data_IF_087098996967
#
_entry.id   IF_087098996967
#
_cell.length_a   1.000
_cell.length_b   1.000
_cell.length_c   1.000
_cell.angle_alpha   90.00
_cell.angle_beta   90.00
_cell.angle_gamma   90.00
#
_symmetry.space_group_name_H-M   'P 1'
#
loop_
_entity.id
_entity.type
_entity.pdbx_description
1 polymer ?
#
# COMPACT_ATOMS: atom_id res chain seq x y z
N UNK A 1 9.16 -2.84 -2.26
CA UNK A 1 8.88 -2.62 -3.59
C UNK A 1 7.89 -3.64 -3.84
N UNK A 2 7.34 -3.82 -4.80
CA UNK A 2 6.13 -4.81 -4.94
C UNK A 2 6.03 -4.32 -6.62
N UNK A 3 5.81 -5.41 -7.55
CA UNK A 3 5.08 -4.96 -9.03
C UNK A 3 4.28 -6.05 -9.44
N UNK A 4 3.31 -5.09 -10.48
CA UNK A 4 2.21 -5.92 -10.77
C UNK A 4 1.98 -5.45 -12.26
N UNK A 5 1.33 -6.38 -12.87
CA UNK A 5 0.75 -5.93 -14.45
C UNK A 5 -0.55 -6.04 -14.31
N UNK A 6 -0.60 -5.08 -15.46
CA UNK A 6 -2.37 -4.49 -15.71
C UNK A 6 -2.05 -4.81 -17.18
N UNK A 7 -3.31 -5.53 -17.44
CA UNK A 7 -3.83 -5.53 -19.31
C UNK A 7 -4.92 -4.87 -19.55
N UNK A 8 -5.00 -3.93 -20.56
CA UNK A 8 -6.39 -3.48 -20.74
C UNK A 8 -6.70 -4.44 -21.71
N UNK A 9 -7.98 -5.21 -21.41
CA UNK A 9 -8.84 -6.35 -22.30
C UNK A 9 -9.57 -5.96 -23.14
N UNK A 10 -10.13 -4.17 -23.30
CA UNK A 10 -10.75 -3.63 -24.51
C UNK A 10 -10.16 -3.13 -25.81
N UNK A 11 -11.01 -3.27 -26.93
CA UNK A 11 -10.75 -2.86 -28.16
C UNK A 11 -10.40 -1.60 -28.03
N UNK A 12 -10.09 -0.90 -27.36
CA UNK A 12 -9.80 0.71 -27.34
C UNK A 12 -8.43 1.29 -26.50
N UNK A 13 -7.96 1.91 -26.40
CA UNK A 13 -6.91 2.26 -25.19
C UNK A 13 -7.63 3.13 -24.01
N UNK A 14 -7.43 2.50 -23.03
CA UNK A 14 -7.90 2.88 -21.66
C UNK A 14 -7.12 3.28 -20.66
N UNK A 15 -7.76 4.50 -19.83
CA UNK A 15 -7.07 4.94 -19.06
C UNK A 15 -7.43 4.93 -17.63
N UNK A 16 -5.83 4.37 -16.72
CA UNK A 16 -6.18 3.85 -15.43
C UNK A 16 -5.19 4.93 -14.58
N UNK A 17 -6.32 5.07 -13.39
CA UNK A 17 -5.81 5.84 -12.71
C UNK A 17 -5.47 5.12 -10.81
N UNK A 18 -4.22 5.07 -10.94
CA UNK A 18 -3.74 4.13 -9.58
C UNK A 18 -3.96 5.46 -8.69
N UNK A 19 -5.00 4.82 -7.35
CA UNK A 19 -4.67 5.30 -5.83
C UNK A 19 -4.61 4.91 -4.42
N UNK A 20 -4.33 5.33 -3.41
CA UNK A 20 -4.16 4.35 -2.41
C UNK A 20 -4.67 4.77 -1.26
N UNK A 21 -5.26 3.76 -0.27
CA UNK A 21 -6.12 4.44 0.96
C UNK A 21 -5.39 3.45 2.21
N UNK A 22 -4.65 4.45 3.02
CA UNK A 22 -4.33 3.71 4.57
C UNK A 22 -4.98 3.29 5.34
N UNK A 23 -4.67 2.28 5.78
CA UNK A 23 -5.19 2.17 7.20
C UNK A 23 -4.39 2.63 8.82
N UNK A 24 -5.04 3.33 9.67
CA UNK A 24 -4.32 3.15 10.86
C UNK A 24 -3.20 2.32 11.27
N UNK A 25 -2.36 2.96 11.73
CA UNK A 25 -0.98 1.95 12.28
C UNK A 25 -1.42 1.36 13.61
N UNK A 26 -0.94 0.53 14.21
CA UNK A 26 -1.20 -0.19 15.78
C UNK A 26 -0.09 -0.61 16.31
N UNK A 27 0.77 -0.41 17.07
CA UNK A 27 1.83 -1.14 17.62
C UNK A 27 1.23 -2.38 18.29
N UNK A 28 2.18 -2.96 18.16
CA UNK A 28 2.59 -4.17 18.41
C UNK A 28 2.82 -4.02 19.95
N UNK A 29 3.77 -3.52 20.84
CA UNK A 29 4.22 -3.44 22.18
C UNK A 29 3.82 -2.12 22.74
N UNK A 30 3.43 -2.17 23.72
CA UNK A 30 2.74 -1.30 25.18
C UNK A 30 3.93 -0.30 24.98
N UNK A 31 5.44 -0.88 25.16
CA UNK A 31 6.32 0.23 25.53
C UNK A 31 7.68 -0.28 24.52
N UNK A 32 8.82 0.90 24.37
CA UNK A 32 9.61 0.03 23.72
C UNK A 32 10.93 -0.61 24.17
N UNK A 33 10.41 -1.30 25.02
CA UNK A 33 11.38 -2.48 25.88
C UNK A 33 10.64 -3.78 26.16
N UNK A 34 9.33 -4.11 25.59
CA UNK A 34 8.72 -5.18 25.66
C UNK A 34 8.65 -6.09 24.45
N UNK A 35 8.85 -7.08 25.23
CA UNK A 35 8.97 -8.64 24.18
C UNK A 35 7.96 -9.31 23.79
N UNK A 36 6.98 -8.93 24.92
CA UNK A 36 5.43 -9.87 24.44
C UNK A 36 4.36 -8.74 23.23
N UNK A 37 4.10 -9.01 23.13
CA UNK A 37 2.75 -8.11 22.17
C UNK A 37 1.60 -7.65 23.35
N UNK A 38 1.17 -6.49 23.01
CA UNK A 38 0.23 -5.90 24.09
C UNK A 38 -0.95 -6.65 23.68
N UNK A 39 -2.08 -6.35 25.03
CA UNK A 39 -3.60 -6.71 24.46
C UNK A 39 -3.98 -6.22 23.73
N UNK A 40 -4.97 -6.76 23.45
CA UNK A 40 -6.35 -5.86 22.10
C UNK A 40 -6.81 -5.25 23.41
N UNK A 41 -7.65 -4.24 23.20
CA UNK A 41 -7.14 -2.93 21.91
C UNK A 41 -5.89 -2.57 22.66
N UNK A 42 -4.85 -2.54 21.42
CA UNK A 42 -3.59 -2.30 21.43
C UNK A 42 -3.76 -0.82 20.36
N UNK A 43 -2.69 0.00 21.03
CA UNK A 43 -2.07 1.50 20.52
C UNK A 43 -2.25 1.92 19.34
N UNK A 44 -3.51 2.67 18.59
CA UNK A 44 -3.95 3.56 17.20
C UNK A 44 -3.19 4.49 17.06
N UNK A 45 -2.51 4.70 16.19
CA UNK A 45 -2.17 5.92 15.72
C UNK A 45 -2.62 6.48 13.95
N UNK A 46 -3.12 7.34 13.99
CA UNK A 46 -3.76 7.64 12.46
C UNK A 46 -2.69 8.04 11.81
N UNK A 47 -1.77 7.18 11.43
CA UNK A 47 -0.39 6.99 10.38
C UNK A 47 -0.69 5.68 9.27
N UNK A 48 0.14 6.05 8.50
CA UNK A 48 -0.19 4.82 7.57
C UNK A 48 0.75 4.95 6.70
N UNK A 49 1.14 3.78 5.55
CA UNK A 49 2.22 3.99 4.85
C UNK A 49 2.03 4.94 3.47
N UNK A 50 3.05 5.82 3.19
CA UNK A 50 2.80 7.28 1.54
C UNK A 50 3.30 5.60 0.58
N UNK A 51 2.54 5.55 -0.62
CA UNK A 51 2.59 4.89 -1.64
C UNK A 51 3.22 5.66 -2.89
N UNK A 52 3.86 5.25 -3.50
CA UNK A 52 4.09 5.69 -4.93
C UNK A 52 4.32 4.89 -6.34
N UNK A 53 4.25 5.82 -7.20
CA UNK A 53 3.84 3.98 -8.78
C UNK A 53 4.80 5.21 -9.70
N UNK A 54 5.23 3.92 -9.88
CA UNK A 54 6.10 3.92 -11.31
C UNK A 54 5.26 2.89 -12.48
N UNK A 55 5.48 3.33 -13.57
CA UNK A 55 6.26 5.06 -13.74
C UNK A 55 5.11 6.21 -13.76
N UNK A 56 3.98 6.03 -13.39
CA UNK A 56 2.93 6.98 -13.18
C UNK A 56 2.17 6.68 -12.27
N UNK A 57 1.09 7.15 -11.70
CA UNK A 57 -0.21 7.27 -11.13
C UNK A 57 -1.11 7.15 -11.74
N UNK A 58 -0.81 7.52 -13.21
CA UNK A 58 -2.01 8.03 -14.52
C UNK A 58 -1.54 7.23 -16.00
N UNK A 59 -2.13 5.63 -16.31
CA UNK A 59 -1.14 5.19 -17.27
C UNK A 59 -2.45 5.15 -18.21
N UNK A 60 -2.08 5.06 -19.19
CA UNK A 60 -2.93 4.83 -20.97
C UNK A 60 -2.66 3.76 -21.11
N UNK A 61 -3.12 2.89 -21.17
CA UNK A 61 -2.88 1.12 -21.85
C UNK A 61 -3.30 1.15 -22.99
N UNK A 62 -2.44 0.73 -24.27
CA UNK A 62 -3.32 0.61 -25.51
C UNK A 62 -3.86 -1.07 -25.49
N UNK A 63 -5.05 -1.02 -27.10
CA UNK A 63 -6.00 -2.09 -26.76
C UNK A 63 -4.94 -3.28 -26.60
N UNK A 64 -5.70 -4.52 -26.34
CA UNK A 64 -5.13 -5.47 -25.57
C UNK A 64 -3.24 -5.76 -25.32
N UNK A 65 -3.37 -4.42 -25.19
CA UNK A 65 -1.34 -4.41 -24.22
C UNK A 65 -1.80 -4.72 -22.60
N UNK A 66 -0.53 -4.82 -22.18
CA UNK A 66 -0.19 -4.65 -20.68
C UNK A 66 1.36 -3.64 -20.36
N UNK A 67 0.75 -2.83 -18.98
CA UNK A 67 2.13 -2.64 -18.32
C UNK A 67 2.36 -2.53 -17.43
N UNK A 68 3.78 -2.84 -17.17
CA UNK A 68 3.90 -3.16 -15.42
C UNK A 68 4.38 -1.96 -14.60
N UNK A 69 3.40 -1.88 -13.59
CA UNK A 69 3.49 -0.89 -12.56
C UNK A 69 4.12 -1.25 -11.41
N UNK A 70 5.47 -0.58 -10.47
CA UNK A 70 6.12 -1.00 -10.00
C UNK A 70 5.30 0.19 -8.54
N UNK A 71 5.07 -0.73 -7.43
CA UNK A 71 4.56 0.11 -5.92
C UNK A 71 5.84 0.33 -5.20
N UNK A 72 6.26 1.68 -5.13
CA UNK A 72 6.87 2.31 -4.01
C UNK A 72 6.09 2.24 -2.53
N UNK A 73 6.95 1.99 -1.48
CA UNK A 73 6.17 2.00 -0.44
C UNK A 73 7.26 2.69 0.63
N UNK A 74 6.96 3.67 1.38
CA UNK A 74 7.38 4.44 2.14
C UNK A 74 6.66 4.15 3.53
N UNK A 75 7.60 3.61 4.73
CA UNK A 75 7.42 3.84 5.99
C UNK A 75 6.51 5.28 6.63
N UNK A 76 5.29 4.95 7.57
CA UNK A 76 5.03 5.86 8.03
C UNK A 76 6.03 6.74 8.85
N UNK A 77 6.08 8.10 8.97
CA UNK A 77 7.51 8.98 9.49
C UNK A 77 6.75 9.21 11.18
N UNK A 78 7.76 9.28 11.90
CA UNK A 78 7.38 9.88 13.63
C UNK A 78 6.89 8.72 14.40
N UNK A 79 6.69 7.53 13.92
CA UNK A 79 6.41 6.27 14.58
C UNK A 79 8.21 5.16 15.52
N UNK A 80 7.62 5.03 16.41
CA UNK A 80 8.56 4.50 17.55
C UNK A 80 8.86 3.05 16.67
N UNK A 81 9.60 2.61 15.95
CA UNK A 81 9.92 1.27 15.60
C UNK A 81 10.89 0.05 16.65
N UNK A 82 11.15 0.38 17.77
CA UNK A 82 10.89 -0.33 18.92
C UNK A 82 9.63 -0.66 19.02
N UNK A 83 8.62 0.09 19.84
CA UNK A 83 7.31 -0.57 19.85
C UNK A 83 6.74 -1.44 18.55
N UNK A 84 7.53 -1.77 17.32
CA UNK A 84 7.19 -2.58 16.30
C UNK A 84 5.52 -2.18 15.37
N UNK A 85 5.96 -1.00 14.86
CA UNK A 85 4.38 -0.27 14.43
C UNK A 85 3.84 -1.18 13.27
N UNK A 86 2.58 -1.81 13.18
CA UNK A 86 2.05 -2.54 11.58
C UNK A 86 1.06 -1.87 11.15
N UNK A 87 1.59 -1.58 9.75
CA UNK A 87 0.63 -0.34 9.29
C UNK A 87 -0.04 -1.30 7.86
N UNK A 88 -1.38 -0.44 7.51
CA UNK A 88 -1.65 -1.28 6.33
C UNK A 88 -2.39 -0.37 5.17
N UNK A 89 -2.64 -0.83 4.55
CA UNK A 89 -3.44 -0.19 3.44
C UNK A 89 -3.54 -0.64 1.97
N UNK A 90 -4.49 -0.24 0.64
CA UNK A 90 -5.01 -1.02 -0.25
C UNK A 90 -4.74 -0.38 -1.40
N UNK A 91 -4.15 -0.55 -2.82
CA UNK A 91 -4.14 0.25 -3.92
C UNK A 91 -5.34 0.12 -4.90
N UNK A 92 -6.06 1.76 -5.05
CA UNK A 92 -6.48 1.19 -6.47
C UNK A 92 -6.56 1.54 -7.63
N UNK A 93 -7.02 0.90 -8.43
CA UNK A 93 -7.63 1.03 -9.69
C UNK A 93 -8.28 1.31 -10.33
N UNK A 94 -8.50 2.45 -10.60
CA UNK A 94 -9.90 3.18 -11.40
C UNK A 94 -9.73 3.36 -13.24
N UNK A 95 -11.10 2.74 -14.19
CA UNK A 95 -10.82 3.28 -15.32
C UNK A 95 -11.79 4.57 -15.97
N UNK A 96 -10.64 5.18 -16.10
CA UNK A 96 -11.72 6.56 -17.29
C UNK A 96 -12.75 5.93 -18.16
N UNK A 97 -14.05 5.62 -17.11
CA UNK A 97 -15.02 4.98 -17.80
C UNK A 97 -15.99 4.43 -16.83
N UNK A 98 -16.10 4.86 -15.39
CA UNK A 98 -17.17 3.95 -14.64
C UNK A 98 -16.95 3.01 -14.01
N UNK A 99 -16.75 2.30 -15.26
CA UNK A 99 -16.23 0.59 -14.53
C UNK A 99 -15.10 -0.03 -13.79
N UNK A 100 -15.52 -0.40 -12.50
CA UNK A 100 -14.68 -0.62 -11.70
C UNK A 100 -13.90 -1.84 -12.02
N UNK A 101 -12.73 -2.27 -12.93
CA UNK A 101 -11.74 -2.80 -13.24
C UNK A 101 -11.04 -3.24 -12.33
N UNK A 102 -11.54 -3.81 -11.01
CA UNK A 102 -11.30 -4.75 -10.22
C UNK A 102 -11.01 -4.44 -9.25
N UNK A 103 -11.17 -4.20 -7.69
CA UNK A 103 -9.99 -4.53 -6.56
C UNK A 103 -9.05 -5.66 -6.52
N UNK A 104 -8.07 -5.02 -6.49
CA UNK A 104 -6.76 -5.23 -6.45
C UNK A 104 -6.75 -5.03 -5.22
N UNK A 105 -7.21 -5.97 -3.92
CA UNK A 105 -6.91 -6.22 -2.77
C UNK A 105 -5.59 -6.48 -2.46
N UNK A 106 -4.32 -5.65 -2.78
CA UNK A 106 -2.56 -6.09 -2.28
C UNK A 106 -3.15 -5.39 -0.64
N UNK A 107 -3.00 -6.21 0.20
CA UNK A 107 -2.47 -6.07 1.64
C UNK A 107 -1.02 -5.30 1.59
N UNK A 108 -1.28 -4.26 2.32
CA UNK A 108 0.11 -4.04 2.36
C UNK A 108 0.28 -4.25 3.63
N UNK A 109 1.22 -5.23 3.96
CA UNK A 109 1.87 -5.46 5.46
C UNK A 109 3.35 -5.52 5.08
N UNK A 110 4.05 -4.68 6.42
CA UNK A 110 5.54 -4.41 5.96
C UNK A 110 5.28 -4.36 7.88
N UNK A 111 5.99 -5.20 8.34
CA UNK A 111 6.77 -5.03 9.98
C UNK A 111 7.71 -4.59 9.41
N UNK A 112 8.03 -3.16 10.37
CA UNK A 112 9.18 -2.39 11.11
C UNK A 112 10.15 -3.31 11.46
N UNK A 113 10.80 -3.88 10.75
CA UNK A 113 12.29 -4.89 11.54
C UNK A 113 13.31 -3.71 12.22
N UNK A 114 13.21 -3.72 13.64
CA UNK A 114 14.26 -3.11 14.27
C UNK A 114 15.94 -3.02 13.78
N UNK A 115 15.74 -2.16 13.27
CA UNK A 115 17.67 -1.74 12.89
C UNK A 115 17.95 -2.19 14.67
N UNK A 116 18.96 -3.37 14.46
CA UNK A 116 19.95 -3.50 15.90
C UNK A 116 21.15 -2.03 15.34
N UNK A 117 21.16 -1.33 16.47
CA UNK A 117 22.11 -0.33 16.69
C UNK A 117 23.55 -1.69 17.25
#
# INVERSE_FOLDING_TARGET
MRKFTTRNTSARPSRYELGHTGANTAYTFATPSDIVPDAFPNDLVPSYAEISFSPSSSVTIPAGQEIAITVHLASPAGLDGRRLPVYSGYVTVSSAGGEPLGSLHGCIRKHAIPQSA
#
